data_IF_599199038821
#
_entry.id   IF_599199038821
#
_cell.length_a   1.000
_cell.length_b   1.000
_cell.length_c   1.000
_cell.angle_alpha   90.00
_cell.angle_beta   90.00
_cell.angle_gamma   90.00
#
_symmetry.space_group_name_H-M   'P 1'
#
loop_
_entity.id
_entity.type
_entity.pdbx_description
1 polymer ?
#
# COMPACT_ATOMS: atom_id res chain seq x y z
N UNK A 1 -11.25 6.37 -12.20
CA UNK A 1 -10.16 5.91 -12.80
C UNK A 1 -9.73 5.33 -12.31
N UNK A 2 -8.28 4.75 -13.18
CA UNK A 2 -7.80 3.64 -12.21
C UNK A 2 -6.58 3.67 -13.62
N UNK A 3 -5.46 2.53 -12.76
CA UNK A 3 -3.74 2.74 -13.25
C UNK A 3 -3.44 1.84 -14.14
N UNK A 4 -2.67 1.64 -15.46
CA UNK A 4 -2.46 0.39 -16.26
C UNK A 4 -1.85 -0.47 -15.29
N UNK A 5 -1.39 -0.23 -13.77
CA UNK A 5 -0.57 -1.65 -13.71
C UNK A 5 -1.85 -2.74 -13.27
N UNK A 6 -2.61 -2.07 -12.19
CA UNK A 6 -4.01 -3.04 -11.72
C UNK A 6 -5.00 -3.56 -12.95
N UNK A 7 -4.68 -2.95 -14.06
CA UNK A 7 -5.56 -3.66 -15.46
C UNK A 7 -4.63 -5.00 -15.55
N UNK A 8 -3.29 -5.61 -15.72
CA UNK A 8 -2.56 -5.72 -15.45
C UNK A 8 -2.60 -7.21 -14.72
N UNK A 9 -2.67 -7.05 -13.03
CA UNK A 9 -2.98 -7.81 -12.22
C UNK A 9 -4.03 -8.50 -11.81
N UNK A 10 -5.36 -8.30 -12.78
CA UNK A 10 -7.03 -8.57 -13.13
C UNK A 10 -6.04 -10.14 -13.76
N UNK A 11 -6.19 -11.13 -12.70
CA UNK A 11 -6.29 -12.12 -13.39
C UNK A 11 -7.58 -13.28 -12.94
N UNK A 12 -8.27 -13.35 -12.54
CA UNK A 12 -9.80 -13.38 -12.46
C UNK A 12 -10.67 -13.39 -13.52
N UNK A 13 -11.18 -14.20 -13.94
CA UNK A 13 -12.41 -13.98 -14.91
C UNK A 13 -13.14 -13.23 -14.89
N UNK A 14 -13.57 -13.10 -13.12
CA UNK A 14 -15.11 -12.63 -13.05
C UNK A 14 -14.67 -10.84 -12.76
N UNK A 15 -13.44 -11.17 -12.10
CA UNK A 15 -12.96 -9.50 -12.05
C UNK A 15 -12.82 -9.00 -13.35
N UNK A 16 -12.09 -9.83 -14.14
CA UNK A 16 -11.82 -8.97 -15.79
C UNK A 16 -12.94 -8.84 -16.18
N UNK A 17 -14.07 -9.60 -16.53
CA UNK A 17 -15.71 -9.19 -16.92
C UNK A 17 -16.33 -7.87 -15.99
N UNK A 18 -16.13 -7.71 -14.62
CA UNK A 18 -16.35 -6.19 -13.86
C UNK A 18 -15.46 -5.19 -14.45
N UNK A 19 -14.38 -5.54 -14.66
CA UNK A 19 -13.34 -4.58 -15.35
C UNK A 19 -13.60 -3.86 -16.52
N UNK A 20 -14.14 -5.07 -17.21
CA UNK A 20 -14.77 -4.03 -19.06
C UNK A 20 -15.70 -3.34 -18.73
N UNK A 21 -16.99 -3.82 -17.93
CA UNK A 21 -18.31 -3.42 -17.71
C UNK A 21 -18.02 -1.97 -17.02
N UNK A 22 -17.13 -2.01 -16.32
CA UNK A 22 -16.63 -0.63 -15.64
C UNK A 22 -16.12 0.47 -16.63
N UNK A 23 -15.30 0.18 -17.91
CA UNK A 23 -14.69 0.45 -18.51
C UNK A 23 -16.05 1.77 -19.78
N UNK A 24 -16.93 0.57 -19.71
CA UNK A 24 -18.22 0.66 -20.12
C UNK A 24 -18.61 1.67 -19.96
N UNK A 25 -19.36 1.50 -18.46
CA UNK A 25 -19.85 3.00 -18.29
C UNK A 25 -18.83 3.83 -17.77
N UNK A 26 -17.39 4.66 -18.03
CA UNK A 26 -16.98 5.48 -17.97
C UNK A 26 -16.00 5.44 -16.84
N UNK A 27 -15.40 3.89 -16.81
CA UNK A 27 -13.82 4.14 -16.14
C UNK A 27 -13.29 4.32 -16.76
N UNK A 28 -12.21 5.43 -16.75
CA UNK A 28 -10.47 5.81 -17.59
C UNK A 28 -9.37 5.11 -16.75
N UNK A 29 -8.99 4.15 -17.81
CA UNK A 29 -7.63 3.79 -17.64
C UNK A 29 -6.80 4.94 -17.99
N UNK A 30 -5.83 5.45 -16.62
CA UNK A 30 -4.94 6.72 -16.31
C UNK A 30 -3.60 6.33 -16.45
N UNK A 31 -2.31 6.41 -16.78
CA UNK A 31 -0.91 6.49 -16.34
C UNK A 31 -0.75 7.47 -15.40
N UNK A 32 0.10 7.45 -14.34
CA UNK A 32 0.48 7.76 -13.37
C UNK A 32 2.13 8.89 -13.72
N UNK A 33 2.66 9.67 -13.37
CA UNK A 33 3.63 10.72 -13.52
C UNK A 33 4.58 9.67 -12.89
N UNK A 34 5.91 9.91 -13.85
CA UNK A 34 7.15 9.13 -12.58
C UNK A 34 7.34 9.39 -11.31
N UNK A 35 7.44 10.93 -11.28
CA UNK A 35 7.87 11.78 -9.83
C UNK A 35 6.66 11.42 -8.93
N UNK A 36 5.34 11.44 -9.45
CA UNK A 36 4.67 11.39 -8.38
C UNK A 36 5.12 9.76 -7.81
N UNK A 37 5.09 8.33 -8.51
CA UNK A 37 5.39 7.49 -8.17
C UNK A 37 6.77 7.38 -7.04
N UNK A 38 7.72 8.24 -7.44
CA UNK A 38 8.94 8.53 -6.41
C UNK A 38 8.84 9.22 -5.04
N UNK A 39 7.85 10.04 -5.79
CA UNK A 39 7.02 11.14 -3.84
C UNK A 39 6.95 9.62 -3.34
N UNK A 40 5.92 9.33 -3.66
CA UNK A 40 5.31 8.13 -2.64
C UNK A 40 6.18 7.20 -2.38
N UNK A 41 7.33 6.75 -3.21
CA UNK A 41 7.85 5.45 -2.46
C UNK A 41 8.96 5.90 -1.74
N UNK A 42 9.54 7.18 -2.15
CA UNK A 42 9.78 7.79 -0.71
C UNK A 42 9.40 8.04 0.48
N UNK A 43 8.02 8.23 0.30
CA UNK A 43 7.13 8.48 1.82
C UNK A 43 6.69 6.95 2.39
N UNK A 44 7.06 6.31 1.86
CA UNK A 44 6.61 5.18 1.79
C UNK A 44 7.55 4.30 2.57
N UNK A 45 9.18 4.70 2.20
CA UNK A 45 10.25 4.26 2.54
C UNK A 45 10.59 5.14 4.31
N UNK A 46 10.11 6.57 4.13
CA UNK A 46 10.39 7.24 5.15
C UNK A 46 9.68 6.92 6.65
N UNK A 47 8.19 6.27 6.04
CA UNK A 47 7.42 5.23 6.73
C UNK A 47 7.08 4.11 7.11
N UNK A 48 8.30 3.71 7.13
CA UNK A 48 9.05 1.79 6.98
C UNK A 48 8.04 1.03 6.10
N UNK A 49 6.66 1.45 5.05
CA UNK A 49 5.79 1.02 4.95
C UNK A 49 6.09 0.07 3.18
N UNK A 50 7.26 1.01 2.83
CA UNK A 50 7.73 0.13 1.11
C UNK A 50 8.10 -1.39 0.61
N UNK A 51 7.97 -2.14 1.96
CA UNK A 51 7.97 -3.11 1.91
C UNK A 51 7.10 -3.82 1.73
N UNK A 52 6.06 -3.47 2.34
CA UNK A 52 4.38 -4.18 1.78
C UNK A 52 4.01 -4.03 0.97
N UNK A 53 3.83 -2.62 -0.14
CA UNK A 53 3.55 -2.22 -1.19
C UNK A 53 4.08 -2.56 -2.18
N UNK A 54 2.56 -3.49 -3.16
CA UNK A 54 3.30 -3.66 -4.56
C UNK A 54 3.50 -2.60 -5.41
N UNK A 55 3.20 -2.70 -6.68
CA UNK A 55 4.18 -1.57 -7.84
C UNK A 55 2.41 -0.74 -8.13
N UNK A 56 1.51 -1.93 -7.81
CA UNK A 56 0.06 -1.66 -8.63
C UNK A 56 -0.49 -0.14 -7.29
N UNK A 57 0.10 -0.62 -5.98
CA UNK A 57 -0.19 -0.11 -5.08
C UNK A 57 0.29 1.51 -4.52
N UNK A 58 1.58 1.52 -4.99
CA UNK A 58 2.43 2.49 -5.23
C UNK A 58 1.81 3.68 -6.49
N UNK A 59 0.97 2.71 -8.15
CA UNK A 59 0.93 3.56 -8.84
C UNK A 59 -0.34 4.00 -8.51
N UNK A 60 -1.58 3.57 -7.42
CA UNK A 60 -2.62 4.08 -7.08
C UNK A 60 -2.88 5.26 -6.02
N UNK A 61 -1.89 4.91 -5.22
CA UNK A 61 -1.57 6.20 -3.97
C UNK A 61 -1.19 7.18 -5.36
N UNK A 62 -0.15 7.45 -6.23
CA UNK A 62 0.59 8.19 -6.76
C UNK A 62 -0.55 9.09 -7.58
N UNK A 63 -1.38 8.52 -8.27
CA UNK A 63 -2.70 8.71 -9.13
C UNK A 63 -3.55 9.06 -8.20
N UNK A 64 -3.81 9.28 -6.71
CA UNK A 64 -5.04 9.54 -5.96
C UNK A 64 -4.42 10.73 -5.10
N UNK A 65 -2.84 10.87 -4.92
CA UNK A 65 -1.62 12.25 -4.50
C UNK A 65 -1.69 13.40 -5.70
N UNK A 66 -1.46 12.82 -7.32
CA UNK A 66 -1.71 13.50 -8.17
C UNK A 66 -3.01 14.52 -8.58
N UNK A 67 -4.25 13.64 -8.41
CA UNK A 67 -5.60 14.12 -8.70
C UNK A 67 -6.05 14.83 -7.87
N UNK A 68 -5.78 14.33 -6.45
CA UNK A 68 -6.30 14.69 -5.15
C UNK A 68 -7.54 14.07 -4.84
N UNK A 69 -7.59 12.96 -5.20
CA UNK A 69 -9.00 12.04 -5.68
C UNK A 69 -8.90 11.05 -4.48
N UNK A 70 -10.47 10.95 -4.05
CA UNK A 70 -10.80 9.97 -3.20
C UNK A 70 -10.06 8.25 -3.47
N UNK A 71 -9.25 7.76 -3.01
CA UNK A 71 -9.22 6.12 -3.23
C UNK A 71 -9.78 5.14 -2.27
N UNK A 72 -10.55 4.28 -3.27
CA UNK A 72 -11.55 3.28 -2.98
C UNK A 72 -10.61 2.15 -2.86
N UNK A 73 -10.82 1.72 -1.50
CA UNK A 73 -9.82 0.16 -1.75
C UNK A 73 -10.62 -0.30 -0.09
N UNK A 74 -10.40 -1.39 -0.17
CA UNK A 74 -10.42 -2.43 1.85
C UNK A 74 -9.15 -2.94 1.55
N UNK A 75 -7.66 -2.43 0.83
CA UNK A 75 -6.66 -2.81 1.41
C UNK A 75 -6.01 -1.95 2.96
N UNK A 76 -5.74 -2.59 3.95
CA UNK A 76 -5.49 -2.19 5.35
C UNK A 76 -4.24 -1.10 4.56
N UNK A 77 -3.26 -1.58 4.01
CA UNK A 77 -1.82 -1.16 3.71
C UNK A 77 -2.30 0.20 2.85
N UNK A 78 -2.86 0.21 2.24
CA UNK A 78 -3.34 1.42 1.51
C UNK A 78 -3.94 2.85 2.21
N UNK A 79 -4.72 2.18 2.79
CA UNK A 79 -5.65 3.06 3.86
C UNK A 79 -4.55 3.62 4.93
N UNK A 80 -3.42 2.64 5.34
CA UNK A 80 -2.76 3.23 6.35
C UNK A 80 -1.38 4.36 5.79
N UNK A 81 -1.10 4.13 4.61
CA UNK A 81 -0.80 4.73 3.86
C UNK A 81 -1.29 6.93 3.11
N UNK A 82 -3.00 6.05 2.85
CA UNK A 82 -3.38 7.25 2.82
C UNK A 82 -3.56 7.87 3.64
N UNK A 83 -4.02 7.69 4.56
CA UNK A 83 -3.89 8.36 6.11
C UNK A 83 -2.65 9.29 6.76
N UNK A 84 -1.14 8.41 6.58
CA UNK A 84 -0.43 9.19 6.69
C UNK A 84 0.11 10.17 5.78
N UNK A 85 -0.04 10.14 4.25
CA UNK A 85 -0.25 10.78 3.62
C UNK A 85 -1.21 11.98 3.47
N UNK A 86 -2.16 12.17 3.90
CA UNK A 86 -3.48 13.00 4.26
C UNK A 86 -4.25 12.82 3.11
N UNK A 87 -3.84 11.72 1.98
CA UNK A 87 -4.76 11.14 0.93
C UNK A 87 -6.04 11.26 1.57
N UNK A 88 -7.70 11.43 0.71
CA UNK A 88 -9.16 11.12 0.98
C UNK A 88 -8.62 9.64 0.84
N UNK A 89 -9.54 8.61 1.47
CA UNK A 89 -9.65 7.61 1.26
C UNK A 89 -11.70 7.17 1.48
N UNK A 90 -11.93 5.94 0.91
CA UNK A 90 -13.09 5.59 1.13
C UNK A 90 -12.79 4.19 1.28
N UNK A 91 -13.10 3.20 2.30
CA UNK A 91 -13.22 2.22 2.61
C UNK A 91 -14.74 1.37 1.84
N UNK A 92 -14.81 0.08 1.43
CA UNK A 92 -15.91 -0.60 0.69
C UNK A 92 -16.56 -0.98 1.50
N UNK A 93 -16.00 -2.11 2.34
CA UNK A 93 -16.21 -3.16 3.56
C UNK A 93 -16.06 -2.66 4.91
N UNK A 94 -14.26 -2.41 5.10
CA UNK A 94 -13.61 -2.64 6.03
C UNK A 94 -12.22 -1.45 6.29
N UNK A 95 -12.53 -0.57 7.45
CA UNK A 95 -11.49 0.88 7.18
C UNK A 95 -10.79 -0.02 8.27
N UNK A 96 -9.54 1.04 8.43
CA UNK A 96 -8.50 0.79 9.52
C UNK A 96 -9.06 1.91 10.91
N UNK A 97 -8.62 1.33 11.50
CA UNK A 97 -9.47 2.73 13.16
C UNK A 97 -8.50 3.62 13.53
N UNK A 98 -7.06 3.20 12.87
CA UNK A 98 -6.33 4.44 12.97
C UNK A 98 -5.15 4.06 12.72
N UNK A 99 -4.11 4.95 12.45
CA UNK A 99 -2.64 4.55 12.14
C UNK A 99 -1.40 3.56 12.80
N UNK A 100 -1.64 2.93 11.81
CA UNK A 100 -0.58 1.75 12.40
C UNK A 100 0.67 1.58 11.75
N UNK A 101 1.52 1.46 12.68
CA UNK A 101 2.89 1.47 11.79
C UNK A 101 3.15 0.08 12.17
N UNK A 102 3.89 -0.60 10.93
CA UNK A 102 5.02 -1.62 11.16
C UNK A 102 6.23 -1.90 11.68
N UNK A 103 5.65 -2.69 12.17
CA UNK A 103 6.69 -2.93 13.99
C UNK A 103 7.25 -4.24 13.72
N UNK A 104 8.46 -4.88 13.75
CA UNK A 104 9.25 -6.19 13.67
C UNK A 104 9.46 -6.24 15.09
N UNK A 105 8.31 -7.67 15.52
CA UNK A 105 8.37 -8.24 17.01
C UNK A 105 9.47 -9.63 16.78
N UNK A 106 10.54 -9.21 17.78
CA UNK A 106 11.25 -10.53 17.49
C UNK A 106 10.58 -11.69 18.69
N UNK A 107 10.67 -12.83 17.74
CA UNK A 107 9.92 -14.20 18.74
C UNK A 107 10.26 -14.50 20.01
N UNK A 108 11.75 -14.39 20.29
CA UNK A 108 13.11 -14.45 21.53
C UNK A 108 12.39 -13.67 22.48
N UNK A 109 12.88 -12.24 22.69
CA UNK A 109 13.18 -11.29 23.37
C UNK A 109 11.78 -10.29 23.16
N UNK A 110 10.88 -10.80 22.53
CA UNK A 110 9.20 -10.05 22.67
C UNK A 110 9.42 -8.53 22.09
N UNK A 111 10.68 -7.73 21.82
CA UNK A 111 10.76 -6.17 21.80
C UNK A 111 10.18 -6.08 20.74
N UNK A 112 10.01 -5.02 20.02
CA UNK A 112 9.56 -4.27 18.89
C UNK A 112 10.72 -3.07 18.68
N UNK A 113 11.15 -3.65 17.36
CA UNK A 113 12.05 -3.27 16.50
C UNK A 113 11.59 -2.54 14.70
N UNK A 114 12.35 -1.67 14.94
CA UNK A 114 11.85 -0.90 13.42
C UNK A 114 13.09 -1.22 12.96
N UNK A 115 13.07 -1.85 11.85
CA UNK A 115 14.16 -2.80 10.94
C UNK A 115 14.00 -1.36 10.08
N UNK A 116 15.39 -0.68 9.73
CA UNK A 116 15.89 0.58 9.03
C UNK A 116 16.72 -0.24 7.14
N UNK A 117 16.86 -1.44 7.47
CA UNK A 117 17.49 -1.75 6.59
C UNK A 117 17.67 -3.48 5.91
N UNK A 118 16.28 -3.92 5.84
CA UNK A 118 16.03 -5.25 5.61
C UNK A 118 16.82 -5.97 7.03
N UNK A 119 17.43 -6.17 7.96
CA UNK A 119 18.35 -6.77 9.41
C UNK A 119 17.34 -7.94 9.60
N UNK A 120 17.69 -8.88 9.17
CA UNK A 120 16.76 -10.48 9.39
C UNK A 120 17.21 -10.43 11.30
N UNK A 121 18.11 -9.89 11.77
CA UNK A 121 18.16 -10.01 13.30
C UNK A 121 18.01 -9.18 14.15
N UNK A 122 17.59 -9.71 15.11
CA UNK A 122 17.61 -8.96 16.23
C UNK A 122 18.95 -8.26 17.15
N UNK A 123 18.73 -6.89 17.43
CA UNK A 123 19.97 -6.11 17.84
C UNK A 123 20.01 -6.44 18.98
N UNK A 124 19.20 -6.95 19.53
CA UNK A 124 18.73 -7.26 21.25
C UNK A 124 19.44 -8.67 21.42
N UNK A 125 18.96 -9.69 21.12
CA UNK A 125 19.59 -10.61 21.12
C UNK A 125 20.11 -11.93 20.23
N UNK A 126 19.80 -11.36 18.85
CA UNK A 126 21.10 -11.76 17.72
C UNK A 126 19.87 -13.18 17.15
N UNK A 127 18.65 -13.28 17.28
CA UNK A 127 17.57 -14.27 17.16
C UNK A 127 16.70 -13.39 15.56
N UNK A 128 17.01 -13.97 15.04
CA UNK A 128 16.27 -14.25 13.61
C UNK A 128 15.21 -13.52 13.74
N UNK A 129 14.47 -12.34 12.86
CA UNK A 129 13.58 -11.50 12.64
C UNK A 129 12.43 -12.32 11.89
N UNK A 130 11.08 -12.54 12.25
CA UNK A 130 10.20 -13.38 11.83
C UNK A 130 8.87 -11.57 11.45
N UNK A 131 8.37 -11.69 10.40
CA UNK A 131 7.57 -10.81 10.81
C UNK A 131 5.92 -11.52 11.13
N UNK A 132 5.40 -10.68 11.89
CA UNK A 132 3.98 -10.83 12.45
C UNK A 132 3.51 -9.83 12.04
N UNK A 133 2.38 -9.46 12.03
CA UNK A 133 1.19 -8.66 11.72
C UNK A 133 0.73 -8.26 13.45
N UNK A 134 0.51 -6.75 13.96
CA UNK A 134 -0.12 -6.63 15.17
C UNK A 134 -0.79 -5.40 14.77
#
# INVERSE_FOLDING_TARGET
>A
MTTPEVEKEIKSPTARCFFELAKGKGLKVLPVSKDAIEYVRDKANEYGDGVALSDADMSLLAKAFETNGVLVSDDFDLQNMCLKMGIKFMPVLRSVRGRRDWVYRCPACKRKIVIKNDEKVCPVCGTPLTTKRE
#
